data_IF_013710807342
#
_entry.id   IF_013710807342
#
_cell.length_a   1.000
_cell.length_b   1.000
_cell.length_c   1.000
_cell.angle_alpha   90.00
_cell.angle_beta   90.00
_cell.angle_gamma   90.00
#
_symmetry.space_group_name_H-M   'P 1'
#
loop_
_entity.id
_entity.type
_entity.pdbx_description
1 polymer ?
#
# COMPACT_ATOMS: atom_id res chain seq x y z
N UNK A 1 26.15 22.26 -80.39
CA UNK A 1 25.99 20.69 -79.76
C UNK A 1 26.78 20.03 -78.82
N UNK A 2 28.20 20.92 -78.56
CA UNK A 2 28.92 20.56 -77.50
C UNK A 2 28.75 20.79 -75.96
N UNK A 3 27.95 21.94 -76.03
CA UNK A 3 27.62 22.84 -74.86
C UNK A 3 26.26 21.73 -73.72
N UNK A 4 25.29 20.67 -74.91
CA UNK A 4 24.18 20.34 -73.95
C UNK A 4 24.87 18.66 -73.99
N UNK A 5 25.78 18.79 -73.99
CA UNK A 5 26.61 17.10 -73.94
C UNK A 5 27.06 17.36 -72.20
N UNK A 6 27.59 18.67 -72.46
CA UNK A 6 28.73 19.04 -71.00
C UNK A 6 27.31 19.22 -69.99
N UNK A 7 26.71 19.63 -70.10
CA UNK A 7 25.31 20.25 -69.08
C UNK A 7 24.93 18.77 -68.91
N UNK A 8 24.27 17.94 -69.15
CA UNK A 8 23.89 16.53 -69.02
C UNK A 8 24.87 15.99 -68.82
N UNK A 9 26.34 15.63 -68.85
CA UNK A 9 27.20 15.17 -67.72
C UNK A 9 27.21 15.70 -67.09
N UNK A 10 27.44 17.05 -66.34
CA UNK A 10 27.20 17.42 -65.21
C UNK A 10 26.30 17.26 -64.08
N UNK A 11 24.85 17.19 -64.47
CA UNK A 11 23.67 17.09 -64.20
C UNK A 11 23.83 15.37 -63.69
N UNK A 12 23.87 14.31 -64.35
CA UNK A 12 24.11 13.03 -64.05
C UNK A 12 25.60 12.93 -62.95
N UNK A 13 26.32 13.78 -62.82
CA UNK A 13 27.39 13.36 -61.71
C UNK A 13 26.79 14.18 -60.41
N UNK A 14 25.98 15.27 -60.54
CA UNK A 14 25.64 16.02 -59.73
C UNK A 14 24.19 14.83 -58.87
N UNK A 15 22.91 14.16 -59.70
CA UNK A 15 22.69 13.45 -59.35
C UNK A 15 23.18 12.20 -58.45
N UNK A 16 24.27 11.53 -58.80
CA UNK A 16 24.97 10.62 -58.31
C UNK A 16 25.28 10.89 -57.06
N UNK A 17 26.04 12.32 -56.87
CA UNK A 17 26.28 12.78 -55.48
C UNK A 17 25.17 13.64 -54.84
N UNK A 18 24.35 13.16 -55.42
CA UNK A 18 23.11 13.66 -54.30
C UNK A 18 22.42 12.19 -53.89
N UNK A 19 22.38 11.67 -54.71
CA UNK A 19 21.97 9.94 -54.46
C UNK A 19 22.97 9.07 -52.90
N UNK A 20 24.11 9.88 -53.39
CA UNK A 20 25.24 9.12 -52.47
C UNK A 20 25.29 10.13 -50.84
N UNK A 21 24.76 10.99 -51.09
CA UNK A 21 24.34 11.94 -49.73
C UNK A 21 23.39 11.68 -49.40
N UNK A 22 21.98 10.82 -49.88
CA UNK A 22 21.15 10.53 -49.31
C UNK A 22 21.04 9.29 -48.83
N UNK A 23 21.88 8.36 -49.09
CA UNK A 23 22.57 7.20 -48.90
C UNK A 23 23.36 7.13 -47.62
N UNK A 24 23.79 8.07 -47.36
CA UNK A 24 24.66 8.32 -45.86
C UNK A 24 23.31 8.87 -45.00
N UNK A 25 22.47 9.96 -44.98
CA UNK A 25 21.69 10.58 -44.24
C UNK A 25 20.49 9.09 -43.77
N UNK A 26 20.91 7.60 -44.24
CA UNK A 26 19.77 6.59 -44.18
C UNK A 26 20.24 5.91 -43.00
N UNK A 27 21.67 5.91 -42.69
CA UNK A 27 22.69 5.00 -42.06
C UNK A 27 22.37 6.01 -40.21
N UNK A 28 21.31 6.09 -40.38
CA UNK A 28 20.71 5.91 -38.72
C UNK A 28 22.05 5.34 -37.49
N UNK A 29 22.30 6.17 -36.67
CA UNK A 29 22.73 5.81 -35.48
C UNK A 29 21.32 4.94 -35.16
N UNK A 30 21.92 3.48 -34.41
CA UNK A 30 20.88 2.77 -33.68
C UNK A 30 20.52 3.72 -32.59
N UNK A 31 20.19 4.61 -32.27
CA UNK A 31 19.56 5.24 -30.65
C UNK A 31 19.39 4.48 -29.82
N UNK A 32 18.74 3.02 -29.83
CA UNK A 32 18.72 2.61 -28.86
C UNK A 32 19.68 1.92 -28.30
N UNK A 33 20.93 1.88 -28.38
CA UNK A 33 22.49 1.79 -28.00
C UNK A 33 23.13 2.91 -27.29
N UNK A 34 22.57 4.04 -27.28
CA UNK A 34 22.93 5.56 -26.77
C UNK A 34 22.33 5.92 -25.84
N UNK A 35 20.91 5.61 -25.85
CA UNK A 35 19.94 5.75 -24.96
C UNK A 35 19.85 4.42 -23.75
N UNK A 36 20.46 4.08 -23.61
CA UNK A 36 20.87 3.41 -22.24
C UNK A 36 21.59 3.79 -21.56
N UNK A 37 20.80 4.35 -20.61
CA UNK A 37 20.83 4.97 -18.95
C UNK A 37 22.05 3.92 -18.23
N UNK A 38 23.14 3.84 -18.41
CA UNK A 38 23.99 3.15 -17.36
C UNK A 38 23.72 4.13 -16.31
N UNK A 39 23.30 3.37 -15.29
CA UNK A 39 22.89 4.13 -13.99
C UNK A 39 24.45 4.21 -13.14
N UNK A 40 24.50 5.94 -13.10
CA UNK A 40 26.10 5.88 -12.06
C UNK A 40 26.39 5.63 -11.04
N UNK A 41 25.41 4.95 -10.08
CA UNK A 41 25.74 4.03 -9.33
C UNK A 41 25.38 2.58 -9.11
N UNK A 42 25.80 2.17 -10.39
CA UNK A 42 25.69 0.76 -10.62
C UNK A 42 24.77 -0.30 -9.89
N UNK A 43 23.76 0.02 -9.05
CA UNK A 43 22.53 -0.01 -8.58
C UNK A 43 21.21 0.16 -8.73
N UNK A 44 20.51 -0.89 -9.21
CA UNK A 44 19.24 -0.60 -9.94
C UNK A 44 18.28 -1.09 -8.76
N UNK A 45 16.70 -0.68 -8.35
CA UNK A 45 15.80 -1.16 -7.43
C UNK A 45 16.12 -2.45 -7.65
N UNK A 46 16.06 -3.22 -9.06
CA UNK A 46 15.73 -4.28 -8.54
C UNK A 46 16.80 -5.44 -7.86
N UNK A 47 18.40 -4.73 -8.47
CA UNK A 47 19.55 -5.01 -7.52
C UNK A 47 19.56 -4.81 -6.38
N UNK A 48 19.00 -4.02 -5.61
CA UNK A 48 19.26 -3.75 -4.49
C UNK A 48 17.94 -4.46 -3.69
N UNK A 49 16.46 -4.54 -4.51
CA UNK A 49 15.79 -5.57 -3.34
C UNK A 49 15.78 -6.97 -3.51
N UNK A 50 16.43 -7.73 -4.34
CA UNK A 50 16.69 -8.92 -4.40
C UNK A 50 18.28 -9.48 -3.33
N UNK A 51 18.77 -8.28 -2.41
CA UNK A 51 19.58 -8.57 -1.92
C UNK A 51 18.82 -8.49 -0.22
N UNK A 52 19.35 -9.42 1.00
CA UNK A 52 18.17 -9.75 2.24
C UNK A 52 18.33 -7.94 2.82
N UNK A 53 19.01 -7.19 3.07
CA UNK A 53 19.38 -5.95 3.21
C UNK A 53 17.87 -4.98 2.76
N UNK A 54 17.86 -4.89 1.31
CA UNK A 54 17.05 -4.54 0.43
C UNK A 54 15.55 -5.09 0.63
N UNK A 55 15.46 -6.25 0.43
CA UNK A 55 14.33 -6.80 0.68
C UNK A 55 13.58 -6.55 2.39
N UNK A 56 14.39 -6.86 3.17
CA UNK A 56 14.22 -6.35 5.03
C UNK A 56 13.92 -4.28 4.58
N UNK A 57 14.67 -3.70 3.95
CA UNK A 57 13.57 -2.60 3.56
C UNK A 57 12.12 -1.82 2.93
N UNK A 58 12.16 -3.09 1.87
CA UNK A 58 10.86 -3.17 1.34
C UNK A 58 9.96 -3.56 2.00
N UNK A 59 9.89 -4.58 3.34
CA UNK A 59 9.06 -4.80 4.15
C UNK A 59 8.72 -4.07 5.01
N UNK A 60 9.77 -3.25 5.63
CA UNK A 60 9.36 -1.90 6.16
C UNK A 60 8.43 -1.27 5.85
N UNK A 61 8.65 -0.77 4.46
CA UNK A 61 8.23 0.12 3.78
C UNK A 61 6.67 0.08 3.06
N UNK A 62 5.93 -1.02 3.30
CA UNK A 62 4.50 -1.25 3.30
C UNK A 62 3.91 -0.61 4.73
N UNK A 63 4.30 -0.16 5.63
CA UNK A 63 3.91 -0.03 7.49
C UNK A 63 3.49 1.50 7.51
N UNK A 64 4.66 2.59 6.75
CA UNK A 64 4.04 3.79 6.98
C UNK A 64 3.03 4.02 6.73
N UNK A 65 2.36 4.03 5.19
CA UNK A 65 0.99 4.07 4.53
C UNK A 65 -0.31 3.53 5.77
N UNK A 66 0.28 3.05 6.63
CA UNK A 66 -0.76 2.90 7.47
C UNK A 66 -1.32 4.02 8.53
N UNK A 67 -0.32 4.82 8.27
CA UNK A 67 -0.46 5.62 9.66
C UNK A 67 -1.72 7.20 8.74
N UNK A 68 -1.27 7.15 7.52
CA UNK A 68 -2.13 8.50 7.17
C UNK A 68 -3.57 7.73 7.05
N UNK A 69 -3.79 6.16 6.49
CA UNK A 69 -4.73 5.61 6.72
C UNK A 69 -5.21 5.93 7.57
N UNK A 70 -4.84 5.36 9.12
CA UNK A 70 -5.54 5.40 10.36
C UNK A 70 -6.09 6.91 10.93
N UNK A 71 -5.52 7.91 10.44
CA UNK A 71 -5.74 9.12 10.41
C UNK A 71 -7.11 9.79 10.11
N UNK A 72 -7.72 9.02 9.46
CA UNK A 72 -8.54 10.19 8.07
C UNK A 72 -10.01 9.87 9.19
N UNK A 73 -9.60 10.60 10.50
CA UNK A 73 -10.85 11.49 11.35
C UNK A 73 -12.43 11.99 10.56
N UNK A 74 -12.34 12.59 9.55
CA UNK A 74 -13.01 13.04 8.83
C UNK A 74 -14.15 12.23 8.01
N UNK A 75 -13.20 11.15 7.76
CA UNK A 75 -14.34 9.46 7.04
C UNK A 75 -14.95 8.69 7.75
N UNK A 76 -14.30 8.71 9.28
CA UNK A 76 -14.97 8.17 10.44
C UNK A 76 -15.76 8.88 11.28
N UNK A 77 -15.52 10.07 11.50
CA UNK A 77 -16.32 10.54 12.74
C UNK A 77 -17.43 11.97 12.13
N UNK A 78 -17.11 11.74 10.99
CA UNK A 78 -17.61 13.47 10.64
C UNK A 78 -19.70 13.12 10.00
N UNK A 79 -20.65 13.79 10.26
CA UNK A 79 -21.63 13.63 9.86
C UNK A 79 -22.25 11.93 10.96
N UNK A 80 -21.51 12.15 12.35
CA UNK A 80 -22.32 10.87 13.22
C UNK A 80 -23.02 11.99 14.63
N UNK A 81 -23.58 11.70 15.22
CA UNK A 81 -23.97 12.43 16.26
C UNK A 81 -23.55 12.69 17.22
N UNK A 82 -22.11 12.35 17.15
CA UNK A 82 -20.85 12.11 18.12
C UNK A 82 -19.76 13.09 17.70
N UNK A 83 -19.73 13.30 16.61
CA UNK A 83 -19.00 14.70 16.35
C UNK A 83 -18.94 15.80 15.14
N UNK A 84 -19.21 16.98 15.40
CA UNK A 84 -19.68 17.64 14.18
C UNK A 84 -18.14 18.35 13.33
N UNK A 85 -17.95 18.72 12.47
CA UNK A 85 -17.13 19.41 11.86
C UNK A 85 -17.47 21.23 12.47
N UNK A 86 -18.77 21.42 13.53
CA UNK A 86 -18.88 23.11 13.83
C UNK A 86 -17.95 24.09 13.93
N UNK A 87 -18.42 24.32 12.79
CA UNK A 87 -18.01 26.19 12.03
C UNK A 87 -16.69 26.23 12.55
N UNK A 88 -15.42 25.13 12.98
CA UNK A 88 -13.99 24.97 13.86
C UNK A 88 -13.47 25.35 12.15
N UNK A 89 -13.22 26.74 12.06
CA UNK A 89 -11.94 27.06 11.65
C UNK A 89 -10.75 26.17 12.39
N UNK A 90 -10.11 25.73 11.76
CA UNK A 90 -8.80 25.20 13.23
C UNK A 90 -8.01 26.73 12.80
N UNK A 91 -7.39 26.79 14.20
CA UNK A 91 -6.45 28.14 13.96
C UNK A 91 -5.31 28.46 13.42
N UNK A 92 -5.67 27.83 11.71
CA UNK A 92 -4.65 27.77 10.78
C UNK A 92 -5.29 28.04 9.44
N UNK A 93 -6.82 28.03 9.65
CA UNK A 93 -7.36 28.66 8.36
C UNK A 93 -7.99 27.85 7.69
N UNK A 94 -7.62 26.47 7.70
CA UNK A 94 -8.19 24.99 7.05
C UNK A 94 -9.82 24.97 6.83
N UNK A 95 -10.75 24.91 6.15
CA UNK A 95 -12.14 24.67 6.27
C UNK A 95 -11.90 23.41 6.59
N UNK A 96 -12.21 22.85 7.48
CA UNK A 96 -12.61 21.07 7.77
C UNK A 96 -14.00 20.95 6.67
N UNK A 97 -13.76 19.94 5.54
CA UNK A 97 -14.73 19.67 4.67
C UNK A 97 -15.95 19.49 5.05
N UNK A 98 -16.75 20.58 5.36
CA UNK A 98 -18.24 20.34 6.18
C UNK A 98 -18.78 19.53 5.01
N UNK A 99 -18.79 18.96 3.60
CA UNK A 99 -19.45 18.50 2.82
C UNK A 99 -19.61 17.22 2.97
N UNK A 100 -18.60 15.92 3.79
CA UNK A 100 -18.93 14.98 4.91
C UNK A 100 -19.92 15.14 5.25
N UNK A 101 -19.97 16.22 6.19
CA UNK A 101 -20.60 15.86 7.79
C UNK A 101 -22.16 16.33 6.78
N UNK A 102 -22.63 17.11 5.45
CA UNK A 102 -23.64 17.87 5.33
C UNK A 102 -24.27 16.45 4.50
N UNK A 103 -23.58 15.65 4.04
CA UNK A 103 -23.77 15.02 2.85
C UNK A 103 -24.68 15.88 1.71
N UNK A 104 -23.72 16.99 1.23
CA UNK A 104 -24.60 18.06 0.52
C UNK A 104 -23.74 18.03 -1.18
N UNK A 105 -23.77 18.55 -1.52
CA UNK A 105 -23.76 18.49 -3.38
C UNK A 105 -21.89 18.37 -3.75
N UNK A 106 -21.67 19.13 -2.94
CA UNK A 106 -20.23 18.94 -2.55
C UNK A 106 -19.23 18.23 -2.58
N UNK A 107 -20.02 17.07 -1.69
CA UNK A 107 -19.74 15.76 -1.43
C UNK A 107 -19.12 14.97 -2.45
N UNK A 108 -18.24 15.16 -3.30
CA UNK A 108 -17.96 14.54 -4.46
C UNK A 108 -16.90 13.47 -5.14
N UNK A 109 -16.16 12.75 -5.35
CA UNK A 109 -14.81 12.48 -5.60
C UNK A 109 -13.72 12.72 -5.33
N UNK A 110 -13.75 14.57 -5.52
CA UNK A 110 -12.95 15.36 -5.43
C UNK A 110 -12.27 15.98 -3.90
N UNK A 111 -13.19 15.65 -2.96
CA UNK A 111 -12.89 15.61 -1.64
C UNK A 111 -11.79 14.43 -1.24
N UNK A 112 -10.77 15.74 -0.45
CA UNK A 112 -9.47 15.01 -0.56
C UNK A 112 -8.81 14.02 0.33
N UNK A 113 -10.07 13.90 1.97
CA UNK A 113 -10.34 12.72 2.48
C UNK A 113 -10.39 11.40 1.55
N UNK A 114 -11.66 11.72 0.78
CA UNK A 114 -11.71 10.32 -0.10
C UNK A 114 -11.11 9.82 -1.11
N UNK A 115 -10.36 11.17 -1.59
CA UNK A 115 -8.91 10.67 -2.54
C UNK A 115 -7.99 10.35 -1.76
N UNK A 116 -7.26 10.64 -0.66
CA UNK A 116 -6.26 10.18 -0.25
C UNK A 116 -6.26 9.06 0.42
N UNK A 117 -7.91 8.23 0.61
CA UNK A 117 -8.61 6.62 1.27
C UNK A 117 -8.27 6.07 0.16
N UNK A 118 -8.27 6.30 -1.13
CA UNK A 118 -8.18 5.47 -2.08
C UNK A 118 -6.48 5.66 -2.66
N UNK A 119 -5.62 6.60 -2.58
CA UNK A 119 -4.13 6.67 -3.37
C UNK A 119 -3.40 6.40 -2.24
N UNK A 120 -3.49 6.37 -0.68
CA UNK A 120 -3.01 5.84 0.09
C UNK A 120 -3.05 4.00 -0.06
N UNK A 121 -4.28 3.38 0.01
CA UNK A 121 -4.31 1.98 -0.11
C UNK A 121 -3.84 1.44 -1.37
N UNK A 122 -4.18 2.27 -2.46
CA UNK A 122 -3.34 1.61 -3.79
C UNK A 122 -1.71 1.51 -3.54
N UNK A 123 -1.17 3.35 -2.79
CA UNK A 123 0.46 2.47 -3.02
C UNK A 123 0.59 1.77 -2.24
N UNK A 124 -0.24 1.39 -0.90
CA UNK A 124 0.37 0.05 0.02
C UNK A 124 0.39 -1.02 -0.73
N UNK A 125 -0.88 -1.38 -1.67
CA UNK A 125 -1.47 -2.78 -2.22
C UNK A 125 0.19 -2.54 -3.12
N UNK A 126 0.55 -1.66 -4.11
CA UNK A 126 1.37 -2.30 -5.32
C UNK A 126 2.51 -2.03 -4.25
N UNK A 127 3.16 -1.47 -2.81
CA UNK A 127 4.27 -1.76 -2.21
C UNK A 127 4.32 -3.68 -1.99
N UNK A 128 2.61 -3.86 -1.19
CA UNK A 128 2.73 -5.22 -0.95
C UNK A 128 3.39 -6.27 -2.22
N UNK A 129 2.37 -5.59 -3.58
CA UNK A 129 2.57 -6.97 -4.69
C UNK A 129 3.99 -6.88 -4.89
N UNK A 130 4.93 -5.18 -5.17
CA UNK A 130 6.01 -5.31 -5.46
C UNK A 130 7.05 -6.41 -4.03
N UNK A 131 6.72 -6.35 -3.33
CA UNK A 131 7.35 -7.24 -2.06
C UNK A 131 6.82 -9.12 -2.15
N UNK A 132 5.81 -8.93 -2.90
CA UNK A 132 5.50 -10.62 -3.28
C UNK A 132 6.00 -11.31 -4.66
N UNK A 133 5.84 -10.28 -5.59
CA UNK A 133 6.75 -10.34 -6.73
C UNK A 133 8.16 -10.73 -6.46
N UNK A 134 9.10 -9.48 -5.85
CA UNK A 134 10.17 -10.02 -6.01
C UNK A 134 10.81 -10.77 -5.14
N UNK A 135 10.38 -11.55 -4.28
CA UNK A 135 10.46 -12.72 -3.07
C UNK A 135 11.59 -13.58 -3.64
N UNK A 136 10.77 -14.06 -4.75
CA UNK A 136 11.84 -15.14 -5.21
C UNK A 136 12.90 -14.87 -5.57
N UNK A 137 12.91 -13.54 -6.19
CA UNK A 137 14.28 -13.27 -6.81
C UNK A 137 15.31 -12.85 -5.52
N UNK A 138 14.99 -12.89 -4.50
CA UNK A 138 15.83 -12.61 -3.15
C UNK A 138 16.91 -13.46 -3.06
N UNK A 139 18.42 -13.08 -2.89
CA UNK A 139 19.25 -13.99 -2.09
C UNK A 139 19.33 -14.40 -1.20
N UNK A 140 19.24 -15.72 -1.16
CA UNK A 140 19.10 -16.32 -0.14
C UNK A 140 20.37 -16.96 0.79
N UNK A 141 21.14 -16.43 1.64
CA UNK A 141 21.91 -16.92 2.42
C UNK A 141 21.29 -17.65 3.22
N UNK A 142 21.77 -18.97 3.70
CA UNK A 142 21.15 -20.01 4.86
C UNK A 142 19.60 -19.91 5.23
N UNK A 143 19.19 -19.56 6.38
CA UNK A 143 17.90 -19.38 7.31
C UNK A 143 17.29 -18.18 6.76
N UNK A 144 17.49 -17.47 5.71
CA UNK A 144 17.00 -16.07 5.86
C UNK A 144 15.38 -16.82 4.90
N UNK A 145 15.53 -18.00 3.80
CA UNK A 145 14.26 -18.25 3.39
C UNK A 145 13.21 -18.30 3.97
N UNK A 146 13.15 -18.47 5.56
CA UNK A 146 11.88 -18.66 6.50
C UNK A 146 11.61 -17.12 6.68
N UNK A 147 12.68 -16.16 6.93
CA UNK A 147 12.13 -14.54 6.68
C UNK A 147 11.58 -14.45 5.68
N UNK A 148 12.01 -14.18 4.04
CA UNK A 148 11.31 -14.38 3.08
C UNK A 148 9.98 -14.75 3.11
N UNK A 149 9.10 -15.90 3.53
CA UNK A 149 7.95 -16.62 3.67
C UNK A 149 7.30 -15.48 4.78
N UNK A 150 7.63 -15.36 5.97
CA UNK A 150 7.00 -14.23 6.58
C UNK A 150 6.94 -12.76 6.23
N UNK A 151 7.60 -12.04 5.62
CA UNK A 151 7.83 -10.89 4.99
C UNK A 151 6.61 -10.79 3.72
N UNK A 152 6.41 -12.12 3.06
CA UNK A 152 5.48 -12.01 2.03
C UNK A 152 4.60 -12.30 2.87
N UNK A 153 4.11 -12.99 3.92
CA UNK A 153 2.74 -13.33 4.71
C UNK A 153 2.41 -11.62 5.63
N UNK A 154 3.56 -11.07 5.54
CA UNK A 154 3.34 -9.84 6.29
C UNK A 154 2.46 -8.88 4.85
N UNK A 155 3.12 -8.61 3.73
CA UNK A 155 2.75 -8.03 3.05
C UNK A 155 1.19 -8.44 2.17
N UNK A 156 1.20 -9.75 2.53
CA UNK A 156 -0.36 -9.97 1.95
C UNK A 156 -1.61 -9.48 3.26
N UNK A 157 -1.18 -9.51 4.45
CA UNK A 157 -2.00 -9.00 5.49
C UNK A 157 -2.14 -7.57 5.41
N UNK A 158 -0.89 -6.81 4.80
CA UNK A 158 -0.99 -5.46 4.41
C UNK A 158 -2.23 -5.18 3.41
N UNK A 159 -1.64 -5.85 2.17
CA UNK A 159 -2.84 -6.22 0.90
C UNK A 159 -3.74 -6.56 1.05
N UNK A 160 -4.32 -7.28 2.32
CA UNK A 160 -5.62 -7.48 2.58
C UNK A 160 -6.63 -6.45 3.14
N UNK A 161 -5.87 -5.94 4.66
CA UNK A 161 -6.35 -4.68 5.16
C UNK A 161 -6.56 -3.91 4.09
N UNK A 162 -5.63 -3.29 2.69
CA UNK A 162 -6.04 -1.90 2.28
C UNK A 162 -7.29 -2.36 1.61
N UNK A 163 -7.24 -3.66 0.51
CA UNK A 163 -8.45 -4.21 -0.15
C UNK A 163 -9.72 -4.40 1.05
N UNK A 164 -9.64 -4.15 2.15
CA UNK A 164 -10.91 -4.12 2.94
C UNK A 164 -11.19 -2.58 3.13
N UNK A 165 -10.61 -2.03 3.79
CA UNK A 165 -10.75 -0.79 3.73
C UNK A 165 -11.31 -0.14 2.24
N UNK A 166 -10.94 -0.63 0.84
CA UNK A 166 -11.26 0.13 -0.06
C UNK A 166 -13.00 -0.22 -1.07
N UNK A 167 -12.86 -1.68 -0.42
CA UNK A 167 -13.94 -2.49 -1.09
C UNK A 167 -15.27 -1.80 0.05
N UNK A 168 -15.03 -1.78 1.45
CA UNK A 168 -16.21 -1.11 2.31
C UNK A 168 -16.81 0.26 1.89
N UNK A 169 -15.95 1.09 1.47
CA UNK A 169 -15.90 2.56 1.46
C UNK A 169 -16.48 2.72 -0.59
N UNK A 170 -15.79 2.00 -1.21
CA UNK A 170 -16.18 2.13 -2.70
C UNK A 170 -16.39 0.78 -3.63
N UNK A 171 -17.26 0.08 -2.84
CA UNK A 171 -17.80 -1.17 -3.79
C UNK A 171 -16.75 -1.76 -4.61
N UNK A 172 -17.22 -2.43 -5.87
CA UNK A 172 -16.64 -2.77 -6.90
C UNK A 172 -15.46 -1.89 -7.23
N UNK A 173 -13.91 -2.75 -6.91
CA UNK A 173 -12.88 -1.57 -7.36
C UNK A 173 -11.66 -2.43 -7.77
N UNK A 174 -10.40 -1.98 -8.38
CA UNK A 174 -9.67 -2.67 -9.20
C UNK A 174 -8.82 -3.16 -7.82
N UNK A 175 -8.55 -4.44 -8.81
CA UNK A 175 -8.02 -5.86 -7.89
C UNK A 175 -6.37 -5.80 -7.96
N UNK A 176 -5.27 -5.09 -8.49
CA UNK A 176 -3.94 -5.85 -8.96
C UNK A 176 -3.36 -6.33 -7.64
N UNK A 177 -3.02 -7.49 -8.33
CA UNK A 177 -2.33 -8.46 -7.68
C UNK A 177 -0.71 -8.76 -7.77
N UNK A 178 -0.28 -7.88 -8.41
CA UNK A 178 1.14 -7.78 -9.00
C UNK A 178 1.55 -6.39 -9.55
N UNK A 179 3.10 -6.62 -8.92
CA UNK A 179 4.06 -5.05 -9.14
C UNK A 179 3.20 -4.44 -10.45
N UNK A 180 3.10 -3.29 -10.22
CA UNK A 180 2.49 -1.96 -11.19
C UNK A 180 4.00 -1.20 -11.51
N UNK A 181 4.23 -1.53 -12.06
CA UNK A 181 5.86 -0.55 -12.64
C UNK A 181 5.73 0.21 -14.12
N UNK A 182 4.48 0.17 -14.36
CA UNK A 182 3.60 1.42 -15.35
C UNK A 182 2.32 2.09 -15.15
N UNK A 183 1.94 2.69 -15.87
CA UNK A 183 0.43 3.61 -16.27
C UNK A 183 -0.37 2.71 -16.47
N UNK A 184 -1.35 2.10 -16.35
CA UNK A 184 -2.24 1.69 -16.92
C UNK A 184 -3.23 2.51 -16.82
N UNK A 185 -3.80 2.71 -18.15
CA UNK A 185 -5.07 3.38 -17.92
C UNK A 185 -6.47 3.01 -17.96
N UNK A 186 -6.35 1.34 -18.52
CA UNK A 186 -7.48 0.65 -18.90
C UNK A 186 -7.64 -0.85 -17.42
N UNK A 187 -7.53 -0.10 -16.45
CA UNK A 187 -8.73 -0.74 -15.30
C UNK A 187 -9.87 -0.77 -15.17
N UNK A 188 -10.34 -2.12 -14.97
CA UNK A 188 -11.39 -2.62 -14.63
C UNK A 188 -11.51 -2.96 -13.31
N UNK A 189 -12.80 -2.63 -12.61
CA UNK A 189 -13.32 -2.77 -11.10
C UNK A 189 -13.64 -4.18 -11.09
N UNK A 190 -13.69 -5.10 -10.17
CA UNK A 190 -13.99 -6.30 -9.92
C UNK A 190 -14.85 -6.44 -9.26
N UNK A 191 -15.81 -7.12 -9.04
CA UNK A 191 -16.76 -7.54 -8.06
C UNK A 191 -16.29 -7.82 -6.68
N UNK A 192 -17.40 -7.14 -5.72
CA UNK A 192 -17.20 -7.51 -4.81
C UNK A 192 -16.56 -8.10 -3.66
N UNK A 193 -17.63 -9.47 -4.21
CA UNK A 193 -17.52 -10.71 -3.51
C UNK A 193 -16.77 -11.44 -4.33
N UNK A 194 -15.74 -11.19 -5.30
CA UNK A 194 -14.07 -11.33 -5.57
C UNK A 194 -13.09 -10.79 -5.25
N UNK A 195 -13.34 -10.05 -4.27
CA UNK A 195 -12.25 -9.36 -3.78
C UNK A 195 -12.54 -9.52 -2.06
N UNK A 196 -13.17 -9.61 -1.78
CA UNK A 196 -13.30 -10.32 -0.50
C UNK A 196 -13.22 -12.00 -0.31
N UNK A 197 -13.21 -12.55 -1.67
CA UNK A 197 -12.36 -13.68 -1.63
C UNK A 197 -11.38 -13.91 -2.16
N UNK A 198 -10.35 -13.02 -2.28
CA UNK A 198 -9.17 -12.39 -2.79
C UNK A 198 -8.50 -12.07 -0.76
N UNK A 199 -9.18 -11.48 -0.69
CA UNK A 199 -8.73 -10.88 1.09
C UNK A 199 -8.62 -12.35 1.71
N UNK A 200 -9.67 -12.67 1.63
CA UNK A 200 -9.74 -14.39 2.42
C UNK A 200 -8.52 -15.37 2.08
N UNK A 201 -8.52 -15.28 0.76
CA UNK A 201 -7.04 -16.13 0.63
C UNK A 201 -6.16 -15.77 1.18
N UNK A 202 -5.66 -14.46 0.73
CA UNK A 202 -4.31 -13.82 1.28
C UNK A 202 -3.78 -13.95 2.90
N UNK A 203 -5.42 -13.63 3.62
CA UNK A 203 -5.46 -13.56 5.42
C UNK A 203 -5.36 -15.35 5.33
N UNK A 204 -6.05 -16.28 5.04
CA UNK A 204 -5.90 -17.37 5.75
C UNK A 204 -4.05 -18.03 4.87
N UNK A 205 -3.43 -17.25 4.11
CA UNK A 205 -1.91 -17.86 3.86
C UNK A 205 -0.69 -17.04 4.50
N UNK A 206 -1.49 -16.11 4.75
CA UNK A 206 -0.35 -14.85 5.92
C UNK A 206 -0.81 -15.46 7.58
N UNK A 207 -2.43 -16.15 7.82
CA UNK A 207 -2.44 -16.21 9.10
C UNK A 207 -1.59 -17.95 9.10
N UNK A 208 -0.80 -18.75 8.52
CA UNK A 208 -0.57 -19.77 8.26
C UNK A 208 0.76 -19.51 8.12
N UNK A 209 1.90 -18.46 7.68
CA UNK A 209 3.13 -18.27 7.86
C UNK A 209 3.45 -17.34 8.92
N UNK A 210 2.24 -16.12 9.31
CA UNK A 210 3.03 -15.26 10.46
C UNK A 210 3.47 -16.08 11.67
N UNK A 211 4.42 -15.38 12.34
CA UNK A 211 5.02 -15.89 13.62
C UNK A 211 3.29 -15.28 14.85
N UNK A 212 3.61 -16.42 15.80
CA UNK A 212 2.22 -15.70 17.40
C UNK A 212 2.77 -14.42 17.83
N UNK A 213 4.24 -14.40 17.68
CA UNK A 213 4.38 -12.90 18.70
C UNK A 213 6.00 -12.43 17.44
N UNK A 214 6.05 -11.09 17.88
CA UNK A 214 7.31 -10.54 16.50
C UNK A 214 8.16 -9.98 17.99
N UNK A 215 9.52 -9.76 18.02
CA UNK A 215 10.43 -8.92 18.74
C UNK A 215 10.61 -7.63 18.04
N UNK A 216 10.02 -7.64 16.80
CA UNK A 216 10.33 -5.74 16.22
C UNK A 216 8.60 -5.66 16.57
N UNK A 217 8.02 -4.81 17.72
CA UNK A 217 6.70 -3.93 17.74
C UNK A 217 6.24 -3.52 16.74
N UNK A 218 4.82 -3.93 16.14
CA UNK A 218 4.15 -3.44 15.36
C UNK A 218 3.82 -4.35 13.63
N UNK A 219 5.32 -5.19 14.01
CA UNK A 219 5.10 -6.07 12.60
C UNK A 219 3.82 -7.05 13.42
N UNK A 220 2.95 -7.26 11.76
CA UNK A 220 1.85 -8.20 11.40
C UNK A 220 2.47 -9.79 12.09
N UNK A 221 1.78 -10.38 12.80
CA UNK A 221 1.63 -11.50 13.81
C UNK A 221 -0.10 -12.32 13.69
N UNK A 222 0.10 -13.60 13.62
CA UNK A 222 -0.68 -14.37 13.18
C UNK A 222 -2.27 -13.77 13.94
N UNK A 223 -1.90 -13.24 15.29
CA UNK A 223 -3.34 -13.28 15.68
C UNK A 223 -3.97 -11.33 15.01
N UNK A 224 -2.93 -10.89 14.39
CA UNK A 224 -3.33 -10.01 13.48
C UNK A 224 -4.25 -10.24 12.08
N UNK A 225 -4.01 -11.15 11.72
CA UNK A 225 -4.64 -11.92 10.32
C UNK A 225 -5.77 -12.26 11.19
N UNK A 226 -5.85 -12.98 11.82
CA UNK A 226 -6.97 -13.70 12.68
C UNK A 226 -8.13 -13.00 13.13
N UNK A 227 -7.64 -11.88 13.66
CA UNK A 227 -8.26 -10.40 13.92
C UNK A 227 -9.02 -9.94 12.49
N UNK A 228 -7.91 -9.65 11.88
CA UNK A 228 -8.38 -9.27 10.23
C UNK A 228 -9.78 -10.21 9.33
N UNK A 229 -9.46 -11.59 9.36
CA UNK A 229 -10.26 -12.35 9.44
C UNK A 229 -11.48 -12.54 9.60
N UNK A 230 -11.97 -12.52 11.18
CA UNK A 230 -12.78 -12.15 12.07
C UNK A 230 -13.73 -11.13 11.37
N UNK A 231 -13.41 -10.01 11.39
CA UNK A 231 -13.34 -8.79 10.59
C UNK A 231 -14.64 -9.18 9.26
N UNK A 232 -13.41 -9.24 8.46
CA UNK A 232 -14.08 -9.76 6.91
C UNK A 232 -14.88 -10.47 6.84
N UNK A 233 -15.22 -11.58 7.54
CA UNK A 233 -15.88 -12.44 7.32
C UNK A 233 -17.09 -11.92 8.42
N UNK A 234 -17.79 -11.47 9.52
CA UNK A 234 -18.49 -10.74 9.67
C UNK A 234 -19.37 -9.95 8.98
N UNK A 235 -18.08 -9.15 8.27
CA UNK A 235 -18.85 -8.12 7.17
C UNK A 235 -19.48 -8.42 5.67
N UNK A 236 -18.62 -9.84 5.22
CA UNK A 236 -19.37 -10.85 4.30
C UNK A 236 -20.48 -11.34 4.86
N UNK A 237 -20.67 -11.88 5.83
CA UNK A 237 -22.07 -12.49 6.21
C UNK A 237 -22.86 -11.76 6.44
N UNK A 238 -23.19 -10.35 6.75
CA UNK A 238 -23.82 -9.62 6.51
C UNK A 238 -24.19 -9.28 4.60
N UNK A 239 -23.50 -9.68 3.87
CA UNK A 239 -24.05 -9.61 2.44
C UNK A 239 -24.72 -8.92 1.82
N UNK A 240 -24.55 -7.28 2.28
CA UNK A 240 -25.13 -5.97 1.99
C UNK A 240 -25.58 -6.22 0.60
N UNK A 241 -26.91 -5.85 -0.15
CA UNK A 241 -27.22 -5.79 -1.08
C UNK A 241 -27.04 -7.13 -1.97
N UNK A 242 -26.85 -8.29 -1.41
CA UNK A 242 -26.18 -9.74 -1.77
C UNK A 242 -25.13 -9.18 -2.97
N UNK A 243 -24.37 -8.42 -2.23
CA UNK A 243 -22.84 -8.06 -3.58
C UNK A 243 -21.67 -8.37 -3.07
N UNK A 244 -21.47 -8.97 -2.13
CA UNK A 244 -20.27 -9.38 -0.75
C UNK A 244 -20.44 -11.24 -1.12
N UNK A 245 -20.70 -12.06 -1.44
CA UNK A 245 -21.06 -13.70 -1.72
C UNK A 245 -20.86 -13.96 -0.15
N UNK A 246 -21.57 -13.48 0.69
CA UNK A 246 -21.50 -14.42 2.16
C UNK A 246 -22.28 -14.80 2.24
N UNK A 247 -22.61 -15.72 3.36
CA UNK A 247 -23.39 -16.89 3.62
C UNK A 247 -23.84 -16.33 5.12
N UNK A 248 -24.35 -17.68 5.69
CA UNK A 248 -24.73 -17.43 7.15
C UNK A 248 -23.51 -18.56 7.68
N UNK A 249 -22.99 -19.20 6.72
CA UNK A 249 -21.46 -19.84 7.68
C UNK A 249 -20.55 -18.44 7.97
N UNK A 250 -20.23 -17.60 6.93
CA UNK A 250 -19.61 -16.40 7.41
C UNK A 250 -19.45 -16.30 8.92
N UNK A 251 -20.60 -15.55 9.69
CA UNK A 251 -20.60 -15.65 11.01
C UNK A 251 -20.03 -17.23 11.62
N UNK A 252 -20.27 -17.85 11.63
CA UNK A 252 -19.46 -19.09 12.04
C UNK A 252 -17.93 -19.01 12.09
N UNK A 253 -17.11 -18.87 11.10
CA UNK A 253 -15.97 -18.42 10.52
C UNK A 253 -15.62 -17.50 11.44
N UNK A 254 -16.44 -16.12 11.44
CA UNK A 254 -16.38 -14.82 12.16
C UNK A 254 -15.97 -15.30 14.02
N UNK A 255 -16.88 -15.79 13.82
CA UNK A 255 -16.71 -16.21 15.56
C UNK A 255 -15.51 -17.05 16.19
N UNK A 256 -15.00 -18.38 14.77
CA UNK A 256 -14.04 -19.29 15.49
C UNK A 256 -12.71 -18.40 15.65
N UNK A 257 -12.45 -17.64 14.49
CA UNK A 257 -11.43 -16.11 14.51
C UNK A 257 -11.44 -15.57 15.58
N UNK A 258 -12.52 -15.05 16.24
CA UNK A 258 -12.68 -14.30 17.40
C UNK A 258 -12.18 -14.38 18.42
N UNK A 259 -12.90 -15.89 18.47
CA UNK A 259 -12.54 -16.96 19.70
C UNK A 259 -10.99 -17.08 20.07
N UNK A 260 -10.59 -17.62 18.52
CA UNK A 260 -8.77 -17.57 18.57
C UNK A 260 -8.56 -16.27 19.28
N UNK A 261 -8.56 -15.08 18.80
CA UNK A 261 -7.60 -14.03 19.02
C UNK A 261 -8.50 -13.67 20.80
N UNK A 262 -9.66 -13.93 20.99
CA UNK A 262 -9.88 -13.70 22.34
C UNK A 262 -9.22 -14.26 23.17
N UNK A 263 -8.81 -15.62 22.87
CA UNK A 263 -7.62 -16.45 23.83
C UNK A 263 -6.03 -16.22 23.92
N UNK A 264 -6.00 -15.57 22.87
CA UNK A 264 -4.35 -15.41 22.53
C UNK A 264 -4.06 -13.80 22.87
N UNK A 265 -5.21 -12.91 23.33
CA UNK A 265 -4.80 -11.24 23.01
C UNK A 265 -5.69 -11.10 25.12
N UNK A 266 -5.54 -11.70 26.09
CA UNK A 266 -6.79 -10.81 27.40
C UNK A 266 -6.69 -9.88 27.69
N UNK A 267 -7.99 -9.05 27.58
CA UNK A 267 -8.05 -7.93 28.32
C UNK A 267 -7.49 -8.04 29.25
N UNK A 268 -6.81 -6.29 29.61
CA UNK A 268 -6.29 -5.89 30.53
C UNK A 268 -7.02 -6.12 31.74
N UNK A 269 -6.64 -6.42 32.54
CA UNK A 269 -7.64 -6.22 34.00
C UNK A 269 -8.38 -4.37 34.54
N UNK A 270 -7.56 -3.66 34.16
CA UNK A 270 -7.72 -2.06 34.81
C UNK A 270 -7.98 -1.59 33.00
N UNK A 271 -9.19 -0.75 33.14
CA UNK A 271 -9.14 0.15 32.02
C UNK A 271 -8.23 0.86 31.17
N UNK A 272 -7.93 1.91 32.83
CA UNK A 272 -6.79 2.75 32.41
C UNK A 272 -5.22 2.29 32.32
N UNK A 273 -5.26 1.27 32.32
CA UNK A 273 -3.96 0.42 31.90
C UNK A 273 -3.70 0.55 29.97
N UNK A 274 -4.62 0.41 29.46
CA UNK A 274 -4.81 0.78 27.84
C UNK A 274 -4.42 1.95 27.78
N UNK A 275 -4.09 2.84 28.82
CA UNK A 275 -3.50 4.30 28.13
C UNK A 275 -2.43 4.52 28.71
N UNK A 276 -1.72 5.64 27.97
CA UNK A 276 -0.15 6.03 28.84
C UNK A 276 -0.09 6.76 30.10
N UNK A 277 -0.11 6.11 30.85
CA UNK A 277 0.24 7.08 32.01
C UNK A 277 1.40 8.43 31.69
N UNK A 278 0.46 9.58 31.63
CA UNK A 278 1.65 10.60 31.75
C UNK A 278 2.66 10.68 32.86
N UNK A 279 4.01 10.86 32.79
CA UNK A 279 4.95 10.94 32.99
C UNK A 279 4.47 11.96 34.49
N UNK A 280 4.74 11.97 35.40
CA UNK A 280 4.27 13.27 36.62
C UNK A 280 5.18 14.06 36.18
N UNK A 281 6.26 13.98 35.61
CA UNK A 281 7.34 15.10 35.39
C UNK A 281 7.50 15.68 34.25
N UNK A 282 6.61 16.91 34.76
CA UNK A 282 5.93 18.20 33.40
C UNK A 282 7.11 18.44 32.26
N UNK A 283 8.65 17.91 32.57
CA UNK A 283 9.84 18.31 31.81
C UNK A 283 9.99 17.00 30.57
N UNK A 284 9.44 15.79 30.70
CA UNK A 284 9.68 14.61 30.13
C UNK A 284 8.24 14.50 29.78
N UNK A 285 7.63 15.24 28.71
CA UNK A 285 6.46 14.92 28.04
C UNK A 285 6.94 14.14 26.34
N UNK A 286 7.84 13.61 26.44
CA UNK A 286 8.46 12.44 25.20
C UNK A 286 7.43 11.11 25.76
N UNK A 287 6.97 10.97 24.91
CA UNK A 287 6.24 9.43 24.63
C UNK A 287 7.45 8.82 23.98
N UNK A 288 8.45 8.37 24.66
CA UNK A 288 9.32 7.86 24.14
C UNK A 288 9.14 6.39 23.44
N UNK A 289 10.30 5.91 22.85
CA UNK A 289 9.76 4.41 21.81
C UNK A 289 10.27 3.48 22.97
N UNK A 290 9.22 3.15 24.01
CA UNK A 290 9.36 2.60 25.09
C UNK A 290 8.03 2.71 26.27
N UNK A 291 7.09 3.46 25.62
CA UNK A 291 6.20 3.36 26.43
C UNK A 291 5.28 1.94 26.44
N UNK A 292 5.00 1.30 27.98
CA UNK A 292 5.03 0.31 28.18
C UNK A 292 3.01 -0.02 27.64
N UNK A 293 2.77 1.00 27.36
CA UNK A 293 1.11 0.49 26.45
C UNK A 293 1.32 -0.08 25.27
N UNK A 294 1.72 0.48 24.38
CA UNK A 294 2.54 -0.16 23.09
C UNK A 294 2.56 -1.70 23.51
N UNK A 295 2.83 -2.30 24.63
CA UNK A 295 3.19 -3.56 24.78
C UNK A 295 2.27 -4.62 25.44
N UNK A 296 0.60 -3.81 25.69
CA UNK A 296 -0.12 -4.63 26.35
C UNK A 296 -0.57 -5.62 25.68
N UNK A 297 -1.08 -6.39 26.43
CA UNK A 297 -1.76 -8.10 26.04
C UNK A 297 -2.84 -8.19 25.30
N UNK A 298 -3.55 -6.96 25.20
CA UNK A 298 -4.83 -6.97 24.63
C UNK A 298 -4.72 -5.97 23.11
N UNK A 299 -3.27 -5.56 22.89
CA UNK A 299 -2.88 -4.96 21.84
C UNK A 299 -2.97 -6.23 20.77
N UNK A 300 -3.90 -5.66 19.36
CA UNK A 300 -3.30 -7.49 18.40
C UNK A 300 -2.28 -6.86 17.74
N UNK A 301 -2.75 -5.57 17.15
CA UNK A 301 -1.94 -5.00 15.93
C UNK A 301 -1.71 -3.67 16.17
N UNK A 302 -0.70 -2.87 16.27
CA UNK A 302 -0.71 -1.69 16.34
C UNK A 302 -0.40 -0.32 15.34
N UNK A 303 -0.24 0.43 14.80
CA UNK A 303 0.35 1.22 13.68
C UNK A 303 1.42 2.42 14.54
N UNK A 304 2.57 2.06 14.00
CA UNK A 304 3.87 2.52 14.97
C UNK A 304 3.19 4.01 14.47
N UNK A 305 3.37 5.15 15.61
CA UNK A 305 4.33 6.26 15.13
C UNK A 305 5.21 6.82 16.03
N UNK A 306 5.83 8.18 15.25
CA UNK A 306 6.94 8.38 16.27
C UNK A 306 6.85 10.17 16.51
N UNK A 307 7.61 10.71 17.69
CA UNK A 307 7.39 11.72 17.37
C UNK A 307 9.04 12.61 17.13
N UNK A 308 10.19 11.35 16.98
CA UNK A 308 11.18 12.11 16.37
C UNK A 308 10.87 12.05 14.70
N UNK A 309 11.42 13.76 13.99
CA UNK A 309 11.14 14.21 12.68
C UNK A 309 11.85 13.20 11.54
N UNK A 310 12.94 12.46 12.03
CA UNK A 310 13.87 11.84 10.98
C UNK A 310 12.94 10.46 10.69
N UNK A 311 11.84 9.94 11.71
CA UNK A 311 11.15 8.73 11.25
C UNK A 311 9.97 9.38 10.37
N UNK A 312 9.41 10.30 10.38
CA UNK A 312 8.61 11.20 9.84
C UNK A 312 8.44 11.42 8.07
N UNK A 313 10.05 11.36 8.15
CA UNK A 313 10.64 11.65 6.78
C UNK A 313 10.87 10.82 5.73
N UNK A 314 10.57 9.69 6.02
CA UNK A 314 10.90 8.00 5.40
C UNK A 314 9.25 8.29 4.60
N UNK A 315 8.78 9.12 4.02
CA UNK A 315 7.60 9.09 3.26
C UNK A 315 8.11 9.27 1.98
#
# INVERSE_FOLDING_TARGET
MKNLNEIKSKMKTLNKILLALALTLVIGCDTDEILVEESVSNQTATDYFSTTSGFEDLSKSIYPLLRPITQMRALTLNGTDIFSGALAFDQVGNQLNTSIETYGPEFTEGVSEVQDLWVYNYKNINRANTLISRAAAVETPGDYAATIDIRVAEAKFIRSLSFFYLVQQFGDIPMPLVETNSANKEVTRVPSAEVYAQIITDLTEAEAALPVSSSNYGRATKGAAQHLLARVYLTRGWNFNNALGGTAADFTSAREYADKVIAAYPMVADYKDLFPKKSEDPTNQTHGPGDQNAKNSEIVFAVQYSDQALTNELE
#
